data_IF_108927949661
#
_entry.id   IF_108927949661
#
_cell.length_a   1.000
_cell.length_b   1.000
_cell.length_c   1.000
_cell.angle_alpha   90.00
_cell.angle_beta   90.00
_cell.angle_gamma   90.00
#
_symmetry.space_group_name_H-M   'P 1'
#
loop_
_entity.id
_entity.type
_entity.pdbx_description
1 polymer ?
#
# COMPACT_ATOMS: atom_id res chain seq x y z
N UNK A 1 9.44 -8.92 9.24
CA UNK A 1 10.37 -7.18 8.74
C UNK A 1 8.95 -6.13 9.42
N UNK A 2 10.11 -5.03 9.55
CA UNK A 2 9.56 -4.06 9.64
C UNK A 2 10.48 -2.66 9.68
N UNK A 3 9.94 -1.70 8.62
CA UNK A 3 10.84 -0.85 8.43
C UNK A 3 10.40 0.75 8.34
N UNK A 4 11.00 1.35 8.64
CA UNK A 4 10.80 2.94 8.87
C UNK A 4 10.66 3.80 7.64
N UNK A 5 9.63 4.13 7.03
CA UNK A 5 10.01 5.34 5.86
C UNK A 5 10.76 6.81 5.86
N UNK A 6 11.06 7.30 4.67
CA UNK A 6 10.89 8.67 4.86
C UNK A 6 10.09 9.21 5.56
N UNK A 7 8.93 8.86 5.61
CA UNK A 7 7.91 9.96 6.03
C UNK A 7 8.44 9.07 7.70
N UNK A 8 8.15 10.53 8.66
CA UNK A 8 8.16 9.67 10.07
C UNK A 8 7.01 9.24 10.81
N UNK A 9 5.74 9.66 9.99
CA UNK A 9 4.94 9.41 10.56
C UNK A 9 4.02 7.64 9.73
N UNK A 10 5.02 7.16 9.04
CA UNK A 10 5.34 5.95 8.24
C UNK A 10 5.93 4.54 8.52
N UNK A 11 5.12 3.78 8.74
CA UNK A 11 6.06 2.22 8.92
C UNK A 11 5.34 1.53 8.19
N UNK A 12 6.27 0.61 7.27
CA UNK A 12 5.86 -0.57 6.30
C UNK A 12 6.17 -2.03 7.69
N UNK A 13 5.60 -2.68 7.60
CA UNK A 13 5.31 -4.68 7.81
C UNK A 13 5.25 -5.46 6.63
N UNK A 14 5.93 -6.41 6.59
CA UNK A 14 6.37 -7.52 5.68
C UNK A 14 6.47 -8.92 6.79
N UNK A 15 5.72 -9.92 6.17
CA UNK A 15 4.84 -10.81 6.63
C UNK A 15 5.56 -12.02 6.37
N UNK A 16 6.21 -13.14 6.90
CA UNK A 16 6.48 -14.49 5.52
C UNK A 16 5.25 -14.34 4.72
N UNK A 17 4.10 -15.06 5.59
CA UNK A 17 2.12 -14.88 4.50
C UNK A 17 2.28 -13.96 3.37
N UNK A 18 3.58 -13.05 2.95
CA UNK A 18 2.77 -12.84 1.50
C UNK A 18 2.25 -11.43 1.80
N UNK A 19 2.07 -11.11 3.27
CA UNK A 19 1.48 -9.46 3.51
C UNK A 19 2.08 -8.38 4.18
N UNK A 20 1.91 -7.87 3.11
CA UNK A 20 2.58 -6.23 3.26
C UNK A 20 1.97 -5.04 3.98
N UNK A 21 1.86 -4.45 4.84
CA UNK A 21 1.25 -3.09 5.65
C UNK A 21 2.09 -2.24 5.96
N UNK A 22 1.62 -0.94 5.43
CA UNK A 22 1.88 0.47 5.74
C UNK A 22 0.60 0.98 7.38
N UNK A 23 1.41 1.30 7.70
CA UNK A 23 0.72 1.91 9.30
C UNK A 23 1.06 3.28 9.19
N UNK A 24 0.19 3.89 9.64
CA UNK A 24 0.33 5.64 10.15
C UNK A 24 0.93 5.45 12.14
N UNK A 25 1.76 6.38 12.72
CA UNK A 25 1.82 6.30 13.88
C UNK A 25 1.32 7.03 14.35
N UNK A 26 1.31 8.61 13.84
CA UNK A 26 0.13 9.17 14.52
C UNK A 26 -1.32 9.17 14.80
N UNK A 27 -1.63 8.90 13.65
CA UNK A 27 -2.90 7.71 13.27
C UNK A 27 -3.66 6.64 14.31
N UNK A 28 -2.26 5.81 14.65
CA UNK A 28 -1.85 4.62 15.20
C UNK A 28 -3.44 3.32 14.38
N UNK A 29 -3.00 3.18 13.15
CA UNK A 29 -4.28 2.75 11.99
C UNK A 29 -3.18 2.19 10.57
N UNK A 30 -3.60 0.65 10.22
CA UNK A 30 -3.44 0.97 9.32
C UNK A 30 -3.94 1.27 7.94
N UNK A 31 -2.90 1.83 7.44
CA UNK A 31 -3.18 2.63 6.40
C UNK A 31 -3.64 2.10 5.15
N UNK A 32 -2.60 0.82 4.42
CA UNK A 32 -2.78 0.26 3.48
C UNK A 32 -2.42 -1.38 4.12
N UNK A 33 -2.92 -2.19 3.31
CA UNK A 33 -2.35 -3.58 3.01
C UNK A 33 -2.19 -4.02 1.73
N UNK A 34 -1.37 -4.70 1.46
CA UNK A 34 -1.00 -5.48 -0.10
C UNK A 34 -0.94 -6.88 0.27
N UNK A 35 -1.21 -8.10 -0.42
CA UNK A 35 -1.26 -9.16 -0.21
C UNK A 35 -0.50 -9.78 -1.93
N UNK A 36 0.51 -10.24 -1.07
CA UNK A 36 1.39 -11.07 -2.04
C UNK A 36 1.06 -12.27 -2.54
N UNK A 37 0.67 -13.29 -3.06
CA UNK A 37 -0.20 -14.65 -3.14
C UNK A 37 1.38 -15.14 -3.29
N UNK A 38 2.39 -15.23 -2.98
CA UNK A 38 3.92 -15.65 -2.55
C UNK A 38 4.31 -15.92 -1.49
N UNK A 39 5.06 -16.49 -0.54
CA UNK A 39 5.68 -16.87 0.57
C UNK A 39 6.96 -15.61 0.08
N UNK A 40 7.17 -14.77 0.95
CA UNK A 40 8.16 -13.83 1.07
C UNK A 40 9.36 -14.13 1.93
N UNK A 41 10.77 -14.08 0.91
CA UNK A 41 12.05 -14.91 2.01
C UNK A 41 12.52 -13.93 2.47
N UNK A 42 12.70 -12.74 1.54
CA UNK A 42 13.17 -11.61 1.99
C UNK A 42 12.50 -9.88 1.60
N UNK A 43 12.40 -9.22 2.34
CA UNK A 43 12.42 -7.79 1.74
C UNK A 43 13.31 -6.88 2.14
N UNK A 44 12.97 -5.29 1.27
CA UNK A 44 14.08 -4.64 1.72
C UNK A 44 12.83 -3.19 1.46
N UNK A 45 13.25 -2.07 2.06
CA UNK A 45 12.80 -0.48 1.88
C UNK A 45 13.57 0.31 1.50
N UNK A 46 13.27 0.87 0.05
CA UNK A 46 14.24 1.81 -0.37
C UNK A 46 13.60 3.06 -0.39
N UNK A 47 14.31 3.81 0.50
CA UNK A 47 14.17 5.18 0.88
C UNK A 47 14.12 6.00 0.00
N UNK A 48 15.29 5.96 -1.17
CA UNK A 48 14.69 6.71 -2.40
C UNK A 48 13.55 6.69 -3.03
N UNK A 49 13.39 5.89 -3.39
CA UNK A 49 11.90 5.73 -4.35
C UNK A 49 10.51 5.91 -3.58
N UNK A 50 11.19 5.40 -2.49
CA UNK A 50 9.60 5.21 -1.27
C UNK A 50 8.95 3.63 -1.95
N UNK A 51 10.18 2.70 -2.48
CA UNK A 51 9.47 1.32 -2.42
C UNK A 51 9.70 0.44 -1.61
N UNK A 52 9.05 -0.98 -1.54
CA UNK A 52 9.28 -1.90 -1.00
C UNK A 52 9.83 -3.35 -1.78
N UNK A 53 10.64 -3.59 -1.53
CA UNK A 53 10.96 -4.50 -2.62
C UNK A 53 10.80 -6.03 -1.74
N UNK A 54 9.95 -6.45 -2.33
CA UNK A 54 9.85 -8.16 -1.74
C UNK A 54 9.94 -9.41 -2.68
N UNK A 55 10.76 -10.31 -2.06
CA UNK A 55 11.29 -11.00 -3.07
C UNK A 55 10.96 -12.48 -2.30
N UNK A 56 10.26 -13.13 -3.77
CA UNK A 56 9.71 -14.73 -3.42
C UNK A 56 9.96 -15.81 -4.16
N UNK A 57 9.82 -17.02 -3.86
CA UNK A 57 10.47 -17.70 -4.88
C UNK A 57 9.79 -18.08 -6.47
N UNK A 58 8.56 -17.05 -6.84
CA UNK A 58 8.22 -16.81 -7.94
C UNK A 58 9.50 -15.34 -8.71
N UNK A 59 10.07 -14.58 -7.77
CA UNK A 59 10.51 -13.75 -8.11
C UNK A 59 10.27 -12.61 -7.06
N UNK A 60 10.87 -11.10 -8.20
CA UNK A 60 10.86 -9.70 -6.92
C UNK A 60 9.86 -8.91 -7.22
N UNK A 61 8.73 -8.95 -6.26
CA UNK A 61 7.62 -7.53 -6.77
C UNK A 61 8.05 -6.40 -6.14
N UNK A 62 8.25 -5.24 -6.55
CA UNK A 62 8.18 -3.50 -5.95
C UNK A 62 6.67 -3.35 -5.30
N UNK A 63 6.61 -2.88 -4.61
CA UNK A 63 5.47 -1.87 -4.00
C UNK A 63 6.13 -0.14 -3.44
N UNK A 64 5.26 0.60 -4.24
CA UNK A 64 5.22 1.77 -4.31
C UNK A 64 4.55 1.78 -3.08
N UNK A 65 5.38 2.59 -2.18
CA UNK A 65 4.75 3.26 -1.01
C UNK A 65 3.81 4.40 -1.15
N UNK A 66 2.69 4.52 -1.87
CA UNK A 66 1.96 6.32 -2.24
C UNK A 66 1.59 6.57 -0.80
N UNK A 67 1.59 7.62 -0.62
CA UNK A 67 0.76 8.64 -0.03
C UNK A 67 -0.41 8.75 -0.38
N UNK A 68 -1.26 8.54 0.39
CA UNK A 68 -3.07 8.72 0.04
C UNK A 68 -3.39 9.57 -1.25
N UNK A 69 -4.22 8.45 -1.93
CA UNK A 69 -4.94 9.98 -3.15
C UNK A 69 -5.89 10.78 -2.44
N UNK A 70 -5.28 12.34 -1.92
CA UNK A 70 -6.08 13.13 -1.34
C UNK A 70 -8.06 12.42 -1.38
N UNK A 71 -8.53 12.71 -0.52
CA UNK A 71 -10.11 12.65 -0.52
C UNK A 71 -10.36 14.16 -0.96
N UNK A 72 -10.49 14.17 -2.41
CA UNK A 72 -10.78 15.61 -3.10
C UNK A 72 -10.69 15.37 -4.75
N UNK A 73 -9.85 14.71 -5.40
CA UNK A 73 -9.91 14.75 -7.07
C UNK A 73 -10.17 13.56 -7.74
N UNK A 74 -11.20 13.17 -7.67
CA UNK A 74 -11.73 11.94 -8.49
C UNK A 74 -13.08 11.47 -8.64
N UNK A 75 -14.07 12.10 -8.16
CA UNK A 75 -15.22 11.90 -8.16
C UNK A 75 -16.50 12.93 -8.34
N UNK A 76 -15.87 13.58 -9.29
CA UNK A 76 -16.81 14.35 -10.07
C UNK A 76 -17.28 13.86 -11.68
N UNK A 77 -18.07 13.62 -12.13
CA UNK A 77 -19.16 13.36 -13.06
C UNK A 77 -18.41 12.26 -14.10
N UNK A 78 -20.12 11.36 -13.96
CA UNK A 78 -20.70 11.09 -15.01
C UNK A 78 -22.15 10.60 -14.38
N UNK A 79 -22.82 11.70 -14.15
CA UNK A 79 -24.14 11.58 -14.06
C UNK A 79 -24.90 11.36 -15.59
N UNK A 80 -25.10 9.71 -15.82
CA UNK A 80 -25.82 9.53 -16.51
C UNK A 80 -27.37 8.43 -15.90
N UNK A 81 -27.98 8.91 -16.02
CA UNK A 81 -29.15 9.96 -16.53
C UNK A 81 -30.26 8.29 -16.80
N UNK A 82 -31.16 8.29 -15.74
CA UNK A 82 -32.42 7.23 -16.40
C UNK A 82 -32.93 7.14 -15.39
N UNK A 83 -33.96 7.77 -15.38
CA UNK A 83 -35.68 7.72 -14.20
C UNK A 83 -36.10 6.36 -15.52
N UNK A 84 -36.97 5.19 -15.16
CA UNK A 84 -38.17 5.75 -15.21
C UNK A 84 -39.24 4.85 -14.82
N UNK A 85 -40.21 5.97 -13.98
CA UNK A 85 -41.65 5.81 -13.02
C UNK A 85 -42.14 5.02 -13.81
N UNK A 86 -43.64 4.10 -13.27
CA UNK A 86 -43.93 4.81 -12.01
C UNK A 86 -44.63 3.39 -11.42
#
# INVERSE_FOLDING_TARGET
>A
MAAFTNDPDRLVSAAAGGTVRLWSLTGQHQVAEVRIDASLHCAAFDADSGRVLAASALGVTALQVVGRPEPGEGAAEHGRGTTPTP
#
